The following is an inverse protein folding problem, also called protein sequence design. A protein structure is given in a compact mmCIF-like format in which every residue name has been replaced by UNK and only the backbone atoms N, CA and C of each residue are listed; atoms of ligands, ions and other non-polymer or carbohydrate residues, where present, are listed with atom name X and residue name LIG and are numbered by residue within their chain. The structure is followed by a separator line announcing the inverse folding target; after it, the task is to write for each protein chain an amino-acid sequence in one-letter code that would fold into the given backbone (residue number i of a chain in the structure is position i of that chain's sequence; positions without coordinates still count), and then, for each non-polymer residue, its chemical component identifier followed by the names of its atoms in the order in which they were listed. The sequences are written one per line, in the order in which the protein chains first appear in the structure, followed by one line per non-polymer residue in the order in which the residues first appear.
data_IF_002427379824
#
_entry.id   IF_002427379824
#
_cell.length_a   1.000
_cell.length_b   1.000
_cell.length_c   1.000
_cell.angle_alpha   90.00
_cell.angle_beta   90.00
_cell.angle_gamma   90.00
#
_symmetry.space_group_name_H-M   'P 1'
#
loop_
_entity.id
_entity.type
_entity.pdbx_description
1 polymer ?
#
# COMPACT_ATOMS: atom_id res chain seq x y z
N UNK A 1 5.77 -6.92 -8.54
CA UNK A 1 6.96 -6.87 -8.46
C UNK A 1 7.79 -5.85 -9.32
N UNK A 2 7.98 -4.88 -8.40
CA UNK A 2 9.92 -3.79 -8.85
C UNK A 2 10.55 -4.19 -8.98
N UNK A 3 10.95 -4.77 -10.02
CA UNK A 3 12.24 -5.63 -10.12
C UNK A 3 13.84 -4.46 -10.10
N UNK A 4 14.32 -4.38 -8.73
CA UNK A 4 15.49 -3.97 -8.63
C UNK A 4 15.72 -3.31 -7.32
N UNK A 5 17.06 -2.65 -6.56
CA UNK A 5 17.01 -2.84 -5.03
C UNK A 5 16.04 -1.61 -4.65
N UNK A 6 15.42 -0.72 -5.60
CA UNK A 6 14.53 0.43 -5.42
C UNK A 6 13.10 0.13 -5.20
N UNK A 7 13.05 -1.46 -5.67
CA UNK A 7 11.46 -1.98 -5.42
C UNK A 7 11.27 -2.43 -3.96
N UNK A 8 12.15 -2.78 -2.97
CA UNK A 8 12.05 -3.12 -2.02
C UNK A 8 12.22 -2.22 -0.93
N UNK A 9 12.94 -1.31 -1.08
CA UNK A 9 12.77 0.14 -0.85
C UNK A 9 11.62 0.64 -0.42
N UNK A 10 11.18 0.73 -2.05
CA UNK A 10 9.55 1.26 -1.49
C UNK A 10 8.94 0.81 -0.49
N UNK A 11 8.39 -0.67 -0.83
CA UNK A 11 8.15 -1.70 -0.05
C UNK A 11 8.30 -1.26 1.41
N UNK A 12 9.47 -1.16 1.60
CA UNK A 12 9.37 -1.10 3.29
C UNK A 12 9.28 0.48 3.82
N UNK A 13 9.26 1.09 2.87
CA UNK A 13 8.36 2.50 3.56
C UNK A 13 6.75 2.48 3.21
N UNK A 14 6.22 1.90 2.51
CA UNK A 14 4.86 1.76 2.23
C UNK A 14 4.37 0.75 3.37
N UNK A 15 5.17 -0.14 4.26
CA UNK A 15 5.02 -1.37 5.56
C UNK A 15 5.19 -0.19 6.90
N UNK A 16 5.97 0.90 6.65
CA UNK A 16 6.38 2.03 7.87
C UNK A 16 5.13 3.10 7.83
N UNK A 17 4.92 3.41 6.44
CA UNK A 17 3.56 4.09 6.53
C UNK A 17 2.22 3.60 7.48
N UNK A 18 2.15 2.05 7.43
CA UNK A 18 0.90 1.70 7.80
C UNK A 18 1.14 1.23 9.21
N UNK A 19 2.46 1.70 9.64
CA UNK A 19 2.88 1.13 11.09
C UNK A 19 2.75 2.39 11.87
N UNK A 20 3.02 3.60 11.03
CA UNK A 20 2.80 4.92 11.67
C UNK A 20 1.70 5.49 12.07
N UNK A 21 0.46 4.47 11.23
CA UNK A 21 -1.00 5.46 11.00
C UNK A 21 -1.67 4.48 11.75
N UNK A 22 -1.37 3.16 11.76
CA UNK A 22 -2.48 1.82 12.66
C UNK A 22 -1.70 1.31 13.69
N UNK A 23 -0.34 1.17 13.85
CA UNK A 23 0.73 0.52 14.88
C UNK A 23 0.37 0.63 15.77
N UNK A 24 -0.32 1.27 16.42
CA UNK A 24 -0.61 1.47 18.03
C UNK A 24 -2.31 1.31 18.39
N UNK A 25 -3.34 1.22 17.39
CA UNK A 25 -4.69 0.93 17.35
C UNK A 25 -5.27 -0.19 17.54
N UNK A 26 -6.20 -0.54 17.81
CA UNK A 26 -7.03 -1.76 17.23
C UNK A 26 -8.25 -1.44 16.76
N UNK A 27 -8.35 -2.02 15.57
CA UNK A 27 -9.83 -2.11 14.89
C UNK A 27 -10.87 -0.84 14.85
N UNK A 28 -11.28 0.18 14.64
CA UNK A 28 -12.97 0.55 15.26
C UNK A 28 -12.79 1.36 13.48
N UNK A 29 -14.40 0.64 13.47
CA UNK A 29 -15.01 1.14 11.65
C UNK A 29 -15.23 2.45 11.78
N UNK A 30 -15.16 3.47 12.95
CA UNK A 30 -15.53 4.79 12.73
C UNK A 30 -13.96 5.62 11.98
N UNK A 31 -13.02 4.91 12.69
CA UNK A 31 -11.11 5.46 11.80
C UNK A 31 -10.85 4.52 10.59
N UNK A 32 -11.70 3.72 9.94
CA UNK A 32 -10.81 3.00 9.03
C UNK A 32 -11.17 4.63 7.93
N UNK A 33 -12.20 5.26 7.49
CA UNK A 33 -11.81 5.79 6.38
C UNK A 33 -10.49 6.95 6.54
N UNK A 34 -10.41 7.21 8.06
CA UNK A 34 -9.35 8.31 8.62
C UNK A 34 -8.10 7.72 8.65
N UNK A 35 -7.53 6.34 8.69
CA UNK A 35 -6.85 5.70 8.18
C UNK A 35 -6.46 5.47 6.68
N UNK A 36 -7.29 5.07 6.16
CA UNK A 36 -7.19 4.66 4.63
C UNK A 36 -6.20 5.92 3.98
N UNK A 37 -7.28 7.01 4.38
CA UNK A 37 -6.91 8.37 3.27
C UNK A 37 -5.53 8.78 4.07
N UNK A 38 -5.30 8.93 5.20
CA UNK A 38 -3.90 8.91 5.76
C UNK A 38 -2.44 8.34 5.29
N UNK A 39 -2.70 6.90 5.05
CA UNK A 39 -1.85 5.69 4.50
C UNK A 39 -1.54 6.44 3.35
N UNK A 40 -2.45 6.22 2.32
CA UNK A 40 -2.58 6.50 0.79
C UNK A 40 -2.10 8.00 0.34
N UNK A 41 -2.51 8.96 1.31
CA UNK A 41 -2.08 10.48 0.93
C UNK A 41 -0.43 9.94 1.26
N UNK A 42 0.44 9.55 2.14
CA UNK A 42 1.56 9.52 2.76
C UNK A 42 2.09 8.42 1.76
N UNK A 43 1.99 7.49 1.06
CA UNK A 43 2.38 6.92 0.09
C UNK A 43 2.50 8.01 -1.45
N UNK A 44 1.73 8.08 -1.95
CA UNK A 44 1.51 9.23 -2.76
C UNK A 44 2.17 10.38 -2.50
N UNK A 45 2.45 11.08 -1.45
CA UNK A 45 3.19 12.18 -1.02
C UNK A 45 4.86 11.66 -1.37
N UNK A 46 5.34 10.53 -1.03
CA UNK A 46 6.34 10.35 -0.89
C UNK A 46 6.93 9.58 -2.50
N UNK A 47 5.95 8.97 -3.12
CA UNK A 47 6.54 8.86 -4.90
C UNK A 47 6.30 10.00 -5.55
N UNK A 48 5.53 11.05 -4.98
CA UNK A 48 6.32 12.45 -5.79
C UNK A 48 7.01 12.74 -5.73
N UNK A 49 7.79 12.78 -4.68
CA UNK A 49 8.46 13.08 -4.31
C UNK A 49 9.74 13.13 -4.94
N UNK A 50 10.05 11.62 -5.18
CA UNK A 50 10.45 11.22 -6.15
C UNK A 50 11.14 12.01 -7.50
N UNK A 51 10.17 12.62 -7.90
CA UNK A 51 10.04 13.72 -9.19
C UNK A 51 10.61 12.87 -10.01
N UNK A 52 9.66 11.61 -10.35
CA UNK A 52 10.06 10.65 -11.76
C UNK A 52 8.35 10.89 -12.36
N UNK A 53 8.63 10.24 -13.76
CA UNK A 53 7.32 10.86 -14.81
C UNK A 53 6.76 9.16 -14.34
N UNK A 54 6.03 9.20 -13.85
CA UNK A 54 5.24 7.67 -13.54
C UNK A 54 3.60 8.45 -13.12
N UNK A 55 2.94 7.70 -13.54
CA UNK A 55 1.29 7.93 -13.06
C UNK A 55 1.01 7.03 -11.99
N UNK A 56 1.07 7.34 -10.80
CA UNK A 56 0.68 6.21 -9.31
C UNK A 56 -0.55 6.22 -9.03
N UNK A 57 -0.74 4.97 -9.07
CA UNK A 57 -2.35 4.46 -8.21
C UNK A 57 -1.80 3.86 -7.13
N UNK A 58 -2.94 4.30 -5.45
CA UNK A 58 -2.30 3.31 -4.74
C UNK A 58 -3.50 3.15 -4.09
N UNK A 59 -4.01 1.62 -3.43
CA UNK A 59 -5.10 1.44 -2.99
C UNK A 59 -4.83 0.52 -1.90
N UNK A 60 -5.21 0.71 -0.36
CA UNK A 60 -5.93 0.66 0.57
C UNK A 60 -6.68 -0.09 0.97
N UNK A 61 -6.82 -1.38 1.35
CA UNK A 61 -7.84 -2.05 1.69
C UNK A 61 -7.35 -2.37 3.53
N UNK A 62 -8.71 -1.92 4.56
CA UNK A 62 -8.44 -2.45 6.08
C UNK A 62 -9.17 -3.19 6.21
N UNK A 63 -9.10 -4.84 7.00
CA UNK A 63 -10.19 -5.43 7.33
C UNK A 63 -10.27 -5.70 8.70
N UNK A 64 -11.36 -6.19 9.27
CA UNK A 64 -11.40 -6.63 10.53
C UNK A 64 -10.98 -8.06 11.01
N UNK A 65 -10.35 -8.44 11.85
CA UNK A 65 -10.00 -9.63 12.27
C UNK A 65 -11.21 -10.66 12.34
N UNK A 66 -11.96 -11.38 11.92
CA UNK A 66 -13.30 -11.74 13.03
C UNK A 66 -12.82 -13.35 12.24
N UNK A 67 -12.36 -14.29 12.05
CA UNK A 67 -11.58 -15.46 11.97
C UNK A 67 -11.98 -15.83 10.16
N UNK A 68 -12.77 -14.64 9.63
CA UNK A 68 -12.41 -14.67 8.08
C UNK A 68 -10.89 -14.95 7.21
N UNK A 69 -10.83 -15.54 6.06
CA UNK A 69 -9.73 -15.75 5.23
C UNK A 69 -9.58 -14.09 4.65
N UNK A 70 -8.36 -13.61 4.34
CA UNK A 70 -8.25 -12.41 3.38
C UNK A 70 -7.31 -13.06 1.83
N UNK A 71 -7.88 -12.73 0.73
CA UNK A 71 -7.47 -13.15 -0.33
C UNK A 71 -7.40 -11.91 -1.77
N UNK A 72 -6.32 -11.11 -1.43
CA UNK A 72 -5.91 -9.90 -2.58
C UNK A 72 -5.24 -10.77 -3.88
N UNK A 73 -5.66 -10.45 -4.76
CA UNK A 73 -5.38 -10.37 -6.40
C UNK A 73 -5.06 -9.01 -7.10
N UNK A 74 -3.64 -8.98 -7.96
CA UNK A 74 -3.99 -7.53 -8.79
C UNK A 74 -3.81 -9.09 -10.34
N UNK A 75 -4.27 -7.75 -11.33
CA UNK A 75 -3.99 -7.96 -12.73
C UNK A 75 -3.73 -6.75 -13.53
N UNK A 76 -3.05 -6.83 -14.27
CA UNK A 76 -1.82 -5.65 -14.91
C UNK A 76 -2.56 -5.83 -16.59
N UNK A 77 -2.73 -4.86 -17.41
CA UNK A 77 -2.04 -5.01 -18.63
C UNK A 77 -1.07 -4.10 -18.53
N UNK A 78 0.05 -4.25 -18.92
CA UNK A 78 0.67 -2.80 -18.89
C UNK A 78 2.56 -3.37 -19.74
N UNK A 79 3.17 -2.29 -19.54
CA UNK A 79 4.67 -2.34 -19.96
C UNK A 79 5.59 -3.30 -18.63
N UNK A 80 5.88 -4.23 -18.95
CA UNK A 80 6.71 -5.33 -18.39
C UNK A 80 8.05 -5.18 -18.00
N UNK A 81 8.74 -3.72 -18.74
CA UNK A 81 9.73 -3.36 -18.54
C UNK A 81 10.12 -2.27 -17.83
N UNK A 82 8.63 -0.51 -17.73
CA UNK A 82 8.62 0.39 -17.03
C UNK A 82 8.10 0.06 -16.38
N UNK A 83 6.59 -0.54 -16.36
CA UNK A 83 5.94 -0.30 -15.48
C UNK A 83 5.77 -1.22 -14.17
N UNK A 84 5.26 -0.96 -12.83
CA UNK A 84 5.57 -2.27 -11.60
C UNK A 84 4.70 -1.85 -10.56
N UNK A 85 4.57 -2.88 -9.78
CA UNK A 85 3.52 -2.58 -8.62
C UNK A 85 4.42 -3.34 -7.66
N UNK A 86 4.16 -2.64 -5.99
CA UNK A 86 4.47 -3.36 -5.00
C UNK A 86 3.03 -3.24 -4.19
N UNK A 87 2.75 -4.47 -3.71
CA UNK A 87 2.01 -5.05 -2.16
C UNK A 87 2.82 -5.38 -1.09
N UNK A 88 2.19 -4.44 -0.40
CA UNK A 88 2.60 -4.67 1.72
C UNK A 88 0.97 -5.30 1.85
N UNK A 89 1.11 -6.11 2.98
CA UNK A 89 0.52 -6.98 3.87
C UNK A 89 0.85 -6.69 5.36
N UNK A 90 0.11 -6.25 6.05
CA UNK A 90 0.03 -5.78 7.10
C UNK A 90 -0.96 -6.22 8.06
N UNK A 91 -0.84 -6.49 9.37
CA UNK A 91 -1.44 -6.83 10.27
C UNK A 91 -1.39 -6.92 11.68
N UNK A 92 -2.49 -6.17 12.45
CA UNK A 92 -2.00 -6.23 14.33
C UNK A 92 -2.98 -7.57 14.61
N UNK A 93 -3.04 -7.45 15.57
CA UNK A 93 -4.21 -8.25 16.45
C UNK A 93 -5.62 -7.86 16.09
N UNK A 94 -6.11 -7.15 15.73
CA UNK A 94 -7.43 -6.98 15.37
C UNK A 94 -7.90 -6.44 14.17
N UNK A 95 -6.92 -6.24 13.29
CA UNK A 95 -6.97 -6.52 11.89
C UNK A 95 -5.80 -6.64 10.44
N UNK A 96 -6.49 -6.74 9.54
CA UNK A 96 -5.18 -6.66 8.50
C UNK A 96 -5.15 -5.52 8.09
N UNK A 97 -4.36 -5.26 7.05
CA UNK A 97 -4.31 -3.99 6.05
C UNK A 97 -3.30 -4.37 4.71
N UNK A 98 -3.94 -4.04 3.97
CA UNK A 98 -3.45 -4.18 2.34
C UNK A 98 -3.08 -3.38 1.88
N UNK A 99 -1.87 -2.58 1.23
CA UNK A 99 -1.61 -1.96 0.12
C UNK A 99 -1.21 -2.36 -1.14
N UNK A 100 -1.80 -2.40 -2.38
CA UNK A 100 -1.12 -2.01 -3.95
C UNK A 100 -0.89 -0.71 -4.09
N UNK A 101 0.65 -0.44 -4.43
CA UNK A 101 0.99 0.73 -5.17
C UNK A 101 1.30 0.31 -6.76
N UNK A 102 0.97 0.87 -7.81
CA UNK A 102 1.16 0.68 -8.89
C UNK A 102 1.92 2.20 -9.41
N UNK A 103 3.20 2.24 -10.68
CA UNK A 103 3.44 2.96 -10.91
C UNK A 103 3.62 2.61 -12.35
N UNK A 104 2.85 3.13 -13.67
CA UNK A 104 2.38 2.78 -14.71
C UNK A 104 3.50 4.26 -15.54
N UNK A 105 4.19 3.82 -16.07
CA UNK A 105 5.55 4.94 -17.10
C UNK A 105 4.10 5.80 -18.29
N UNK A 106 4.71 6.85 -18.52
CA UNK A 106 3.75 8.01 -19.33
C UNK A 106 4.22 8.30 -20.36
#
# INVERSE_FOLDING_TARGET
CLRGASGEEQCLFFMLCIENVVGGDDYSQSQVNKWTASIVEGCLTQLVKQGKHYKYIVTCAVMQKTGGGLHTANSCYWDTAMDGSCTVRWENRSMYCVVSVFAVSV
#
